data_IF_789459855466
#
_entry.id   IF_789459855466
#
_cell.length_a   1.000
_cell.length_b   1.000
_cell.length_c   1.000
_cell.angle_alpha   90.00
_cell.angle_beta   90.00
_cell.angle_gamma   90.00
#
_symmetry.space_group_name_H-M   'P 1'
#
loop_
_entity.id
_entity.type
_entity.pdbx_description
1 polymer ?
#
# COMPACT_ATOMS: atom_id res chain seq x y z
N UNK A 1 -14.32 7.47 8.60
CA UNK A 1 -13.51 5.90 9.50
C UNK A 1 -12.44 5.68 9.32
N UNK A 2 -11.45 5.60 10.91
CA UNK A 2 -10.14 6.32 10.84
C UNK A 2 -9.20 5.85 9.58
N UNK A 3 -9.57 4.80 9.35
CA UNK A 3 -8.23 4.12 8.57
C UNK A 3 -8.33 4.61 7.09
N UNK A 4 -9.26 5.42 6.56
CA UNK A 4 -8.98 6.18 5.53
C UNK A 4 -8.77 7.94 5.63
N UNK A 5 -8.42 8.33 7.31
CA UNK A 5 -7.98 9.50 7.74
C UNK A 5 -6.52 9.03 7.42
N UNK A 6 -5.92 7.91 8.51
CA UNK A 6 -4.90 7.27 8.30
C UNK A 6 -3.85 7.29 7.37
N UNK A 7 -4.77 6.84 6.62
CA UNK A 7 -3.94 6.44 5.10
C UNK A 7 -4.06 8.09 4.50
N UNK A 8 -5.19 8.57 4.52
CA UNK A 8 -4.41 10.41 3.51
C UNK A 8 -3.58 10.95 4.02
N UNK A 9 -3.46 11.26 5.25
CA UNK A 9 -2.52 11.68 6.43
C UNK A 9 -0.82 10.97 5.89
N UNK A 10 -0.82 9.67 5.78
CA UNK A 10 0.55 8.94 5.13
C UNK A 10 0.31 9.53 3.30
N UNK A 11 -0.05 9.73 3.03
CA UNK A 11 -0.30 9.69 1.77
C UNK A 11 0.06 11.85 1.20
N UNK A 12 -0.21 12.48 2.77
CA UNK A 12 0.12 13.90 2.52
C UNK A 12 1.52 14.24 2.22
N UNK A 13 1.99 13.21 3.07
CA UNK A 13 3.74 13.52 3.37
C UNK A 13 4.21 12.85 1.79
N UNK A 14 3.53 12.78 0.99
CA UNK A 14 3.97 12.56 -0.43
C UNK A 14 3.51 13.59 -1.60
N UNK A 15 2.11 14.33 -0.86
CA UNK A 15 1.72 15.19 -1.87
C UNK A 15 2.76 15.99 -3.25
N UNK A 16 3.46 16.66 -2.95
CA UNK A 16 4.30 17.46 -3.06
C UNK A 16 5.47 16.95 -3.73
N UNK A 17 5.82 15.61 -3.90
CA UNK A 17 7.00 14.92 -4.10
C UNK A 17 7.21 14.41 -5.36
N UNK A 18 7.92 14.80 -5.99
CA UNK A 18 8.29 13.80 -7.75
C UNK A 18 8.06 12.43 -7.09
N UNK A 19 7.85 11.77 -7.97
CA UNK A 19 7.62 9.67 -7.60
C UNK A 19 8.94 9.36 -8.10
N UNK A 20 9.73 9.75 -8.91
CA UNK A 20 11.33 9.96 -8.90
C UNK A 20 12.46 9.63 -7.82
N UNK A 21 11.64 10.43 -6.71
CA UNK A 21 13.15 10.94 -5.62
C UNK A 21 12.74 9.62 -4.36
N UNK A 22 14.32 9.19 -4.41
CA UNK A 22 14.17 7.89 -3.79
C UNK A 22 14.05 8.29 -2.11
N UNK A 23 13.20 7.11 -1.83
CA UNK A 23 12.91 7.33 0.12
C UNK A 23 14.27 7.62 0.62
N UNK A 24 15.46 7.45 0.62
CA UNK A 24 16.85 7.58 1.03
C UNK A 24 16.81 8.80 1.08
N UNK A 25 16.75 9.43 0.17
CA UNK A 25 16.81 10.97 0.04
C UNK A 25 15.74 11.99 1.13
N UNK A 26 14.66 11.52 1.23
CA UNK A 26 13.63 11.57 2.47
C UNK A 26 14.39 12.70 3.64
N UNK A 27 14.11 13.51 4.51
CA UNK A 27 14.18 14.35 5.94
C UNK A 27 14.05 13.00 6.81
N UNK A 28 15.23 13.16 7.57
CA UNK A 28 14.70 11.89 8.91
C UNK A 28 13.42 12.18 9.40
N UNK A 29 13.10 13.35 10.07
CA UNK A 29 11.65 13.56 10.21
C UNK A 29 10.63 13.48 9.82
N UNK A 30 10.54 13.36 8.34
CA UNK A 30 9.94 12.64 7.51
C UNK A 30 9.69 11.38 7.35
N UNK A 31 10.58 10.67 7.29
CA UNK A 31 10.95 9.13 7.39
C UNK A 31 10.08 8.71 9.15
N UNK A 32 10.04 9.58 10.03
CA UNK A 32 9.66 9.01 11.31
C UNK A 32 7.87 9.47 11.50
N UNK A 33 7.60 10.19 10.12
CA UNK A 33 6.39 10.55 10.13
C UNK A 33 5.67 9.43 8.82
N UNK A 34 6.15 9.08 8.48
CA UNK A 34 5.79 7.92 7.18
C UNK A 34 5.81 7.06 8.23
N UNK A 35 7.01 6.40 9.11
CA UNK A 35 6.99 5.03 10.08
C UNK A 35 4.77 5.22 10.85
N UNK A 36 4.90 6.80 11.42
CA UNK A 36 4.03 6.75 12.46
C UNK A 36 2.90 6.46 11.71
N UNK A 37 2.50 7.02 10.40
CA UNK A 37 1.33 7.11 9.85
C UNK A 37 1.16 5.54 9.50
N UNK A 38 2.29 5.43 9.27
CA UNK A 38 2.24 3.87 7.89
C UNK A 38 1.59 2.37 9.13
N UNK A 39 2.19 2.98 10.38
CA UNK A 39 1.32 1.74 11.48
C UNK A 39 0.43 2.44 12.18
N UNK A 40 -0.30 3.25 12.09
CA UNK A 40 -1.82 3.97 12.34
C UNK A 40 -2.70 3.03 11.46
N UNK A 41 -2.30 3.46 9.91
CA UNK A 41 -2.92 2.39 8.62
C UNK A 41 -2.82 0.80 9.39
N UNK A 42 -2.30 0.57 9.50
CA UNK A 42 -2.01 -0.93 9.81
C UNK A 42 -2.96 -1.44 11.20
N UNK A 43 -2.57 -0.51 12.06
CA UNK A 43 -3.34 -0.90 13.40
C UNK A 43 -4.94 -0.97 13.31
N UNK A 44 -5.54 0.60 12.48
CA UNK A 44 -6.84 0.43 12.16
C UNK A 44 -7.10 -0.59 11.19
N UNK A 45 -6.20 -1.28 10.06
CA UNK A 45 -7.04 -2.33 9.17
C UNK A 45 -6.77 -3.70 10.25
N UNK A 46 -5.98 -3.95 10.87
CA UNK A 46 -6.20 -4.88 11.68
C UNK A 46 -7.09 -4.59 12.90
N UNK A 47 -7.64 -3.99 13.25
CA UNK A 47 -9.18 -3.48 14.12
C UNK A 47 -10.14 -3.76 13.28
N UNK A 48 -10.13 -3.64 12.39
CA UNK A 48 -11.23 -3.75 11.17
C UNK A 48 -11.34 -5.19 10.78
N UNK A 49 -9.84 -5.94 10.52
CA UNK A 49 -10.05 -6.44 10.57
C UNK A 49 -10.73 -8.03 11.75
N UNK A 50 -10.87 -7.97 12.96
CA UNK A 50 -10.58 -8.18 13.92
C UNK A 50 -12.09 -8.14 14.56
N UNK A 51 -12.21 -6.82 13.69
CA UNK A 51 -14.74 -6.55 13.89
C UNK A 51 -14.94 -7.15 13.58
N UNK A 52 -14.74 -7.14 12.06
CA UNK A 52 -15.47 -7.80 10.98
C UNK A 52 -15.49 -9.85 11.06
N UNK A 53 -14.11 -10.02 11.36
CA UNK A 53 -14.03 -11.33 11.44
C UNK A 53 -13.39 -11.61 10.36
N UNK A 54 -12.29 -11.09 9.52
CA UNK A 54 -11.55 -11.19 7.94
C UNK A 54 -10.12 -11.80 8.69
N UNK A 55 -10.12 -13.07 8.32
CA UNK A 55 -8.36 -13.59 8.27
C UNK A 55 -8.03 -12.53 7.17
N UNK A 56 -6.84 -11.37 7.32
CA UNK A 56 -6.58 -10.59 6.18
C UNK A 56 -5.25 -11.40 5.70
N UNK A 57 -4.15 -12.55 6.35
CA UNK A 57 -3.43 -13.29 6.12
C UNK A 57 -4.00 -14.03 4.35
N UNK A 58 -4.81 -14.73 4.98
CA UNK A 58 -5.59 -15.93 3.76
C UNK A 58 -6.56 -14.64 2.65
N UNK A 59 -6.67 -14.02 2.93
CA UNK A 59 -7.43 -12.65 1.77
C UNK A 59 -6.39 -12.14 1.08
N UNK A 60 -5.18 -12.01 2.06
CA UNK A 60 -3.83 -11.74 1.26
C UNK A 60 -3.50 -12.70 0.44
N UNK A 61 -3.43 -13.86 1.04
CA UNK A 61 -2.79 -14.96 -0.19
C UNK A 61 -3.35 -15.34 -1.78
N UNK A 62 -5.21 -15.04 -1.00
CA UNK A 62 -6.11 -15.67 -1.83
C UNK A 62 -5.83 -14.23 -3.00
N UNK A 63 -5.74 -12.98 -2.76
CA UNK A 63 -5.23 -11.48 -2.89
C UNK A 63 -4.07 -11.94 -4.76
N UNK A 64 -2.80 -12.44 -3.70
CA UNK A 64 -1.69 -12.77 -4.62
C UNK A 64 -1.88 -13.21 -5.68
N UNK A 65 -2.16 -14.68 -5.67
CA UNK A 65 -2.50 -15.73 -6.41
C UNK A 65 -3.77 -15.38 -7.29
N UNK A 66 -5.02 -14.05 -7.26
CA UNK A 66 -5.03 -13.75 -8.33
C UNK A 66 -4.88 -12.73 -9.22
N UNK A 67 -4.20 -11.86 -8.21
CA UNK A 67 -2.88 -10.75 -8.90
C UNK A 67 -2.21 -11.67 -10.21
N UNK A 68 -1.48 -13.05 -9.62
CA UNK A 68 -0.55 -13.35 -10.74
C UNK A 68 -1.08 -13.73 -11.94
N UNK A 69 -2.62 -14.45 -11.85
CA UNK A 69 -3.22 -14.90 -12.90
C UNK A 69 -3.73 -13.46 -13.38
N UNK A 70 -3.94 -12.47 -13.13
CA UNK A 70 -4.36 -11.09 -13.93
C UNK A 70 -3.19 -10.54 -14.07
N UNK A 71 -1.92 -11.02 -13.80
CA UNK A 71 -0.62 -9.83 -14.41
C UNK A 71 0.44 -11.20 -14.27
N UNK A 72 0.46 -11.68 -15.66
CA UNK A 72 1.70 -12.75 -15.97
C UNK A 72 2.96 -12.17 -15.88
N UNK A 73 3.64 -12.20 -15.42
CA UNK A 73 5.04 -11.69 -15.20
C UNK A 73 5.50 -11.88 -16.99
N UNK A 74 5.53 -12.97 -17.60
CA UNK A 74 5.75 -12.75 -18.55
C UNK A 74 5.41 -11.90 -19.87
N UNK A 75 3.90 -11.48 -19.44
CA UNK A 75 3.23 -10.42 -20.29
C UNK A 75 3.76 -8.90 -19.75
N UNK A 76 3.95 -8.76 -18.84
CA UNK A 76 4.04 -7.53 -17.88
C UNK A 76 5.19 -6.96 -17.70
N UNK A 77 6.26 -7.75 -17.05
CA UNK A 77 7.77 -7.62 -16.41
C UNK A 77 8.02 -6.33 -17.43
N UNK A 78 8.32 -5.63 -16.52
CA UNK A 78 9.05 -4.26 -16.63
C UNK A 78 7.70 -3.35 -17.63
N UNK A 79 6.59 -3.33 -17.70
CA UNK A 79 5.52 -2.46 -18.00
C UNK A 79 4.64 -1.74 -16.95
N UNK A 80 4.21 -1.08 -16.78
CA UNK A 80 3.56 -0.41 -15.97
C UNK A 80 1.63 -0.32 -16.48
N UNK A 81 1.63 -0.52 -17.94
CA UNK A 81 0.22 -1.43 -18.20
C UNK A 81 -0.75 -1.83 -17.59
N UNK A 82 -2.23 -1.21 -17.57
CA UNK A 82 -3.16 -2.08 -16.90
C UNK A 82 -3.45 -3.48 -17.57
N UNK A 83 -3.90 -4.29 -16.56
CA UNK A 83 -4.29 -5.67 -17.37
C UNK A 83 -4.94 -5.53 -18.62
N UNK A 84 -6.06 -4.99 -18.69
CA UNK A 84 -6.61 -4.47 -20.19
C UNK A 84 -5.42 -4.28 -21.50
N UNK A 85 -4.06 -3.96 -21.16
CA UNK A 85 -3.50 -2.76 -22.12
C UNK A 85 -2.24 -3.71 -22.35
N UNK A 86 -2.07 -5.04 -22.38
CA UNK A 86 -0.79 -6.09 -22.70
C UNK A 86 -1.05 -7.07 -23.46
#
# INVERSE_FOLDING_TARGET
MALAIEASELMEIFQWRDGSEDFASIPQEKKDAVTQEAADVFIYLMRFCSVTGIDILAATDEKLKLNDAKYPAELVRGKSDKYSDY
#
